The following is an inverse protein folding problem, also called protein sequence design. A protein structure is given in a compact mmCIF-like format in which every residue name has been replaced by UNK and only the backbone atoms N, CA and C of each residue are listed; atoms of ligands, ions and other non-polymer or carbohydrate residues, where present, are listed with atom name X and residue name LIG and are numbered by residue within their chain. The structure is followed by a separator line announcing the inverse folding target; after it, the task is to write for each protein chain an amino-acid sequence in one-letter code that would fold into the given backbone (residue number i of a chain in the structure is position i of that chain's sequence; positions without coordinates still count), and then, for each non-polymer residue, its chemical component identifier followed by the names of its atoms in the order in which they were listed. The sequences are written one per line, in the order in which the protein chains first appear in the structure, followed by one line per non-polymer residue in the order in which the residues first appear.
data_IF_171672340255
#
_entry.id   IF_171672340255
#
_cell.length_a   1.000
_cell.length_b   1.000
_cell.length_c   1.000
_cell.angle_alpha   90.00
_cell.angle_beta   90.00
_cell.angle_gamma   90.00
#
_symmetry.space_group_name_H-M   'P 1'
#
loop_
_entity.id
_entity.type
_entity.pdbx_description
1 polymer ?
#
# COMPACT_ATOMS: atom_id res chain seq x y z
N UNK A 1 14.48 -15.36 -13.11
CA UNK A 1 14.17 -13.95 -14.26
C UNK A 1 14.98 -12.70 -13.65
N UNK A 2 15.71 -12.29 -14.84
CA UNK A 2 16.58 -11.33 -14.19
C UNK A 2 15.61 -10.10 -14.10
N UNK A 3 15.72 -9.22 -13.33
CA UNK A 3 15.23 -8.15 -12.87
C UNK A 3 15.51 -7.04 -13.82
N UNK A 4 14.65 -6.49 -14.56
CA UNK A 4 14.35 -5.51 -15.44
C UNK A 4 15.15 -4.60 -15.16
N UNK A 5 16.22 -3.25 -16.33
CA UNK A 5 17.00 -2.19 -15.78
C UNK A 5 15.73 -1.29 -15.45
N UNK A 6 15.60 -0.84 -14.26
CA UNK A 6 15.12 -0.12 -13.46
C UNK A 6 14.52 0.07 -11.98
N UNK A 7 14.88 -0.98 -11.49
CA UNK A 7 14.41 -1.58 -9.82
C UNK A 7 12.99 -1.72 -9.39
N UNK A 8 13.14 -1.69 -8.57
CA UNK A 8 11.26 -1.67 -7.95
C UNK A 8 10.93 -0.57 -8.16
N UNK A 9 11.73 0.64 -8.45
CA UNK A 9 11.02 1.67 -8.30
C UNK A 9 10.99 2.37 -6.65
N UNK A 10 10.50 3.43 -6.63
CA UNK A 10 10.05 3.97 -5.55
C UNK A 10 8.43 4.08 -4.87
N UNK A 11 7.65 3.94 -3.82
CA UNK A 11 6.26 3.52 -3.27
C UNK A 11 6.25 4.66 -2.30
N UNK A 12 5.35 5.36 -2.66
CA UNK A 12 4.94 6.65 -1.51
C UNK A 12 3.36 6.14 -1.49
N UNK A 13 3.07 6.98 0.03
CA UNK A 13 1.48 6.65 0.47
C UNK A 13 1.25 7.85 0.50
N UNK A 14 0.02 8.17 -0.38
CA UNK A 14 -0.75 9.81 0.35
C UNK A 14 -2.15 9.37 0.68
N UNK A 15 -2.87 10.45 1.20
CA UNK A 15 -4.26 10.58 1.45
C UNK A 15 -5.02 9.72 1.89
N UNK A 16 -4.51 9.25 3.43
CA UNK A 16 -4.63 7.82 3.54
C UNK A 16 -5.58 8.12 4.86
N UNK A 17 -6.90 7.07 5.07
CA UNK A 17 -7.90 7.98 6.54
C UNK A 17 -7.41 6.26 7.38
N UNK A 18 -7.35 6.08 8.60
CA UNK A 18 -7.62 5.03 9.05
C UNK A 18 -8.85 4.61 10.36
N UNK A 19 -9.49 3.94 10.05
CA UNK A 19 -11.06 3.39 10.72
C UNK A 19 -10.44 2.19 11.61
N UNK A 20 -10.52 2.31 13.56
CA UNK A 20 -10.18 1.65 14.18
C UNK A 20 -11.46 1.24 13.99
N UNK A 21 -11.62 -0.23 14.16
CA UNK A 21 -12.92 -1.45 14.64
C UNK A 21 -12.95 -1.72 16.22
N UNK A 22 -11.99 -1.97 16.12
CA UNK A 22 -11.47 -2.39 18.11
C UNK A 22 -9.77 -2.26 18.48
N UNK A 23 -9.62 -2.26 20.10
CA UNK A 23 -8.34 -2.07 20.33
C UNK A 23 -7.33 -2.80 19.67
N UNK A 24 -7.39 -3.85 18.66
CA UNK A 24 -6.47 -4.79 17.94
C UNK A 24 -6.56 -4.62 16.50
N UNK A 25 -7.89 -3.62 15.60
CA UNK A 25 -8.30 -4.16 14.30
C UNK A 25 -8.70 -2.72 14.18
N UNK A 26 -7.53 -2.38 12.66
CA UNK A 26 -8.33 -1.33 11.75
C UNK A 26 -7.93 -1.44 10.49
N UNK A 27 -8.95 -0.79 9.73
CA UNK A 27 -8.38 -0.93 8.10
C UNK A 27 -7.72 0.37 7.43
N UNK A 28 -6.79 0.68 7.28
CA UNK A 28 -6.37 1.55 6.71
C UNK A 28 -6.49 1.65 4.90
N UNK A 29 -7.19 2.56 4.30
CA UNK A 29 -7.26 3.07 3.00
C UNK A 29 -6.87 4.46 2.72
N UNK A 30 -6.31 4.74 1.39
CA UNK A 30 -5.66 5.49 0.83
C UNK A 30 -4.84 5.71 -0.72
N UNK A 31 -4.28 6.17 -0.98
CA UNK A 31 -3.94 6.10 -2.19
C UNK A 31 -2.32 5.62 -2.25
N UNK A 32 -1.89 4.99 -3.19
CA UNK A 32 -0.65 4.46 -3.45
C UNK A 32 0.43 5.64 -4.88
N UNK A 33 1.45 5.76 -4.28
CA UNK A 33 1.90 6.41 -6.22
C UNK A 33 3.53 5.91 -6.22
N UNK A 34 3.67 5.23 -6.98
CA UNK A 34 4.88 4.50 -8.10
C UNK A 34 5.47 4.91 -8.46
N UNK A 35 6.66 5.40 -8.44
CA UNK A 35 7.22 5.77 -9.57
C UNK A 35 8.64 4.70 -10.01
N UNK A 36 8.09 4.64 -11.52
CA UNK A 36 9.43 3.30 -11.95
C UNK A 36 9.44 3.86 -13.82
N UNK A 37 10.82 3.54 -13.70
CA UNK A 37 11.14 4.02 -14.97
C UNK A 37 10.88 5.06 -15.87
N UNK A 38 10.67 6.05 -14.76
CA UNK A 38 10.46 7.67 -14.67
C UNK A 38 8.82 7.85 -15.31
N UNK A 39 8.13 6.61 -15.02
CA UNK A 39 6.78 7.04 -14.87
C UNK A 39 5.91 7.30 -13.62
N UNK A 40 4.97 7.52 -13.38
CA UNK A 40 4.23 7.76 -12.09
C UNK A 40 3.03 6.95 -12.52
N UNK A 41 2.63 5.73 -11.18
CA UNK A 41 1.22 5.11 -11.53
C UNK A 41 0.81 5.88 -10.14
N UNK A 42 -0.87 5.87 -10.19
CA UNK A 42 -1.25 6.28 -9.01
C UNK A 42 -2.32 4.69 -8.76
N UNK A 43 -2.22 4.20 -7.64
CA UNK A 43 -3.29 3.57 -6.95
C UNK A 43 -4.02 3.59 -5.87
N UNK A 44 -5.07 2.65 -5.37
CA UNK A 44 -5.95 2.51 -4.49
C UNK A 44 -5.33 1.95 -3.49
N UNK A 45 -5.17 1.86 -2.43
CA UNK A 45 -5.46 0.56 -1.24
C UNK A 45 -5.68 0.32 -0.07
N UNK A 46 -6.45 -0.74 0.16
CA UNK A 46 -7.64 -0.86 1.54
C UNK A 46 -6.63 -1.75 2.36
N UNK A 47 -6.19 -1.71 3.35
CA UNK A 47 -5.34 -2.84 3.81
C UNK A 47 -6.34 -2.80 5.93
N UNK A 48 -6.13 -4.48 6.08
CA UNK A 48 -6.23 -4.61 6.93
C UNK A 48 -4.91 -4.67 8.37
N UNK A 49 -5.04 -3.76 9.52
CA UNK A 49 -4.36 -4.14 10.56
C UNK A 49 -4.81 -4.56 11.78
N UNK A 50 -3.50 -5.80 11.90
CA UNK A 50 -4.17 -6.46 13.54
C UNK A 50 -3.20 -6.35 14.48
N UNK A 51 -3.44 -5.87 15.84
CA UNK A 51 -2.43 -5.37 16.61
C UNK A 51 -1.97 -7.10 17.48
N UNK A 52 -0.50 -7.04 17.27
CA UNK A 52 -0.14 -8.38 17.76
C UNK A 52 1.17 -7.93 18.78
N UNK A 53 1.58 -8.36 19.93
CA UNK A 53 2.75 -8.68 20.73
C UNK A 53 3.68 -7.86 20.80
N UNK A 54 3.82 -7.89 19.06
CA UNK A 54 5.19 -7.07 18.42
C UNK A 54 4.99 -6.10 17.56
N UNK A 55 3.41 -5.26 17.38
CA UNK A 55 3.14 -3.95 16.97
C UNK A 55 2.26 -4.78 16.02
N UNK A 56 1.86 -3.69 14.99
CA UNK A 56 0.76 -3.72 14.39
C UNK A 56 0.94 -3.88 12.86
N UNK A 57 0.47 -5.35 12.89
CA UNK A 57 1.31 -6.51 10.89
C UNK A 57 -0.32 -5.87 10.04
N UNK A 58 0.36 -5.89 8.74
CA UNK A 58 -0.48 -5.74 7.44
C UNK A 58 -1.16 -7.71 7.68
N UNK A 59 -2.22 -7.32 7.87
CA UNK A 59 -3.04 -9.08 7.84
C UNK A 59 -3.49 -9.54 6.42
N UNK A 60 -4.14 -7.95 5.81
CA UNK A 60 -4.53 -8.08 4.29
C UNK A 60 -3.92 -7.10 3.74
N UNK A 61 -3.61 -6.79 2.32
CA UNK A 61 -3.81 -5.84 1.47
C UNK A 61 -4.45 -6.21 0.25
N UNK A 62 -5.04 -5.02 -0.10
CA UNK A 62 -5.36 -4.87 -1.34
C UNK A 62 -5.10 -3.95 -1.99
N UNK A 63 -4.28 -3.69 -3.31
CA UNK A 63 -3.82 -3.23 -4.09
C UNK A 63 -4.27 -3.26 -5.49
N UNK A 64 -5.07 -1.64 -5.75
CA UNK A 64 -5.61 -1.59 -7.09
C UNK A 64 -4.99 -0.20 -8.16
N UNK A 65 -4.28 -0.98 -8.93
CA UNK A 65 -3.54 0.08 -10.16
C UNK A 65 -4.75 0.89 -10.66
N UNK A 66 -3.96 1.97 -11.16
CA UNK A 66 -4.85 2.50 -12.77
C UNK A 66 -4.92 1.98 -14.14
N UNK A 67 -5.26 1.83 -14.44
CA UNK A 67 -5.08 0.63 -16.06
C UNK A 67 -3.74 1.01 -17.19
N UNK A 68 -3.29 1.53 -17.20
CA UNK A 68 -2.00 2.58 -17.29
C UNK A 68 -0.74 2.07 -16.86
N UNK A 69 -0.70 1.62 -15.10
CA UNK A 69 0.02 1.16 -14.58
C UNK A 69 0.71 -0.01 -14.68
#
# INVERSE_FOLDING_TARGET
RAAEPGGLGALSYEWFETLQFDVNTAVVSGRAVMTRGGKTHRGLFTRILRRTADGWLIVHDQLAWGPEA
#
